data_IF_081990225697
#
_entry.id   IF_081990225697
#
_cell.length_a   1.000
_cell.length_b   1.000
_cell.length_c   1.000
_cell.angle_alpha   90.00
_cell.angle_beta   90.00
_cell.angle_gamma   90.00
#
_symmetry.space_group_name_H-M   'P 1'
#
loop_
_entity.id
_entity.type
_entity.pdbx_description
1 polymer ?
#
# COMPACT_ATOMS: atom_id res chain seq x y z
N UNK A 1 3.56 11.92 -0.33
CA UNK A 1 3.69 10.45 0.25
C UNK A 1 5.25 10.69 -0.21
N UNK A 2 5.58 10.22 1.03
CA UNK A 2 7.61 9.61 1.45
C UNK A 2 8.40 8.90 0.16
N UNK A 3 8.17 8.98 -0.96
CA UNK A 3 8.47 8.10 -1.64
C UNK A 3 10.25 7.92 -1.14
N UNK A 4 11.04 8.84 -1.16
CA UNK A 4 12.36 8.71 -0.72
C UNK A 4 12.43 7.10 0.28
N UNK A 5 11.63 6.85 1.40
CA UNK A 5 11.93 6.06 1.94
C UNK A 5 11.90 4.62 1.04
N UNK A 6 10.97 4.75 0.07
CA UNK A 6 10.71 3.28 -0.29
C UNK A 6 11.79 3.14 -1.29
N UNK A 7 12.38 4.34 -2.07
CA UNK A 7 13.72 3.91 -2.78
C UNK A 7 15.03 3.99 -1.72
N UNK A 8 14.97 3.94 -0.83
CA UNK A 8 16.27 3.68 -0.13
C UNK A 8 15.85 2.65 0.61
N UNK A 9 14.64 1.68 0.87
CA UNK A 9 14.41 0.48 0.91
C UNK A 9 14.94 -0.46 -0.09
N UNK A 10 14.63 -0.17 -1.33
CA UNK A 10 15.07 -0.77 -2.87
C UNK A 10 16.20 -1.05 -2.81
N UNK A 11 16.48 -0.10 -2.56
CA UNK A 11 18.25 0.15 -3.35
C UNK A 11 19.54 -0.26 -2.43
N UNK A 12 19.06 0.18 -0.87
CA UNK A 12 19.78 -1.03 0.14
C UNK A 12 20.13 -2.29 0.42
N UNK A 13 19.04 -2.59 0.23
CA UNK A 13 18.61 -4.04 -0.02
C UNK A 13 20.09 -4.94 -0.86
N UNK A 14 20.86 -4.21 -1.93
CA UNK A 14 21.33 -4.49 -2.94
C UNK A 14 22.94 -3.96 -2.58
N UNK A 15 23.36 -3.46 -1.83
CA UNK A 15 24.47 -2.92 -1.59
C UNK A 15 25.63 -3.62 -0.42
N UNK A 16 25.03 -4.47 -0.06
CA UNK A 16 26.29 -5.42 0.73
C UNK A 16 27.06 -6.12 0.20
N UNK A 17 26.34 -6.63 -1.28
CA UNK A 17 27.49 -7.46 -1.83
C UNK A 17 28.85 -6.80 -2.27
N UNK A 18 30.02 -7.12 -1.76
CA UNK A 18 31.17 -6.87 -2.45
C UNK A 18 31.77 -7.86 -4.49
N UNK A 19 32.46 -6.66 -4.79
CA UNK A 19 32.59 -6.85 -6.23
C UNK A 19 33.86 -7.27 -6.62
N UNK A 20 33.44 -8.43 -7.40
CA UNK A 20 34.35 -9.01 -8.50
C UNK A 20 34.18 -9.01 -9.74
N UNK A 21 34.37 -8.18 -11.56
CA UNK A 21 34.15 -8.46 -12.62
C UNK A 21 33.01 -7.81 -13.38
N UNK A 22 33.19 -7.70 -14.56
CA UNK A 22 32.38 -6.97 -15.29
C UNK A 22 31.12 -7.78 -15.62
N UNK A 23 30.94 -9.05 -16.14
CA UNK A 23 29.69 -9.96 -16.38
C UNK A 23 28.70 -9.56 -14.98
N UNK A 24 28.99 -9.66 -14.04
CA UNK A 24 28.38 -9.38 -12.79
C UNK A 24 27.58 -8.00 -12.46
N UNK A 25 28.24 -6.55 -13.39
CA UNK A 25 27.94 -5.62 -13.35
C UNK A 25 26.62 -5.39 -14.20
N UNK A 26 26.51 -6.09 -15.29
CA UNK A 26 25.17 -6.14 -16.38
C UNK A 26 24.59 -6.81 -15.63
N UNK A 27 24.31 -7.89 -15.17
CA UNK A 27 22.89 -8.75 -14.08
C UNK A 27 22.78 -7.79 -12.60
N UNK A 28 23.86 -7.08 -12.50
CA UNK A 28 23.00 -6.07 -11.34
C UNK A 28 22.14 -5.10 -11.79
N UNK A 29 22.86 -4.34 -12.64
CA UNK A 29 22.18 -3.00 -13.29
C UNK A 29 20.71 -3.76 -14.09
N UNK A 30 20.53 -4.46 -14.42
CA UNK A 30 18.87 -5.47 -14.79
C UNK A 30 18.37 -5.36 -13.49
N UNK A 31 18.91 -5.94 -11.87
CA UNK A 31 18.37 -6.05 -11.11
C UNK A 31 17.91 -5.26 -10.86
N UNK A 32 18.56 -3.93 -10.35
CA UNK A 32 18.44 -2.10 -10.08
C UNK A 32 17.03 -1.73 -11.33
N UNK A 33 17.39 -2.36 -12.30
CA UNK A 33 16.36 -1.46 -13.14
C UNK A 33 14.53 -1.91 -13.31
N UNK A 34 15.05 -3.32 -12.66
CA UNK A 34 13.88 -4.20 -12.45
C UNK A 34 13.55 -3.55 -10.94
N UNK A 35 13.95 -3.45 -10.31
CA UNK A 35 13.53 -3.00 -8.78
C UNK A 35 12.74 -1.88 -8.91
N UNK A 36 13.84 -0.93 -9.28
CA UNK A 36 12.85 0.55 -9.92
C UNK A 36 12.08 0.89 -10.65
N UNK A 37 11.55 -0.20 -11.69
CA UNK A 37 11.05 -0.13 -12.22
C UNK A 37 9.21 -0.31 -11.85
N UNK A 38 9.78 -1.25 -11.00
CA UNK A 38 8.25 -2.17 -9.82
C UNK A 38 7.85 -0.97 -8.59
N UNK A 39 9.12 -0.35 -8.33
CA UNK A 39 8.30 0.71 -7.62
C UNK A 39 8.16 2.11 -8.21
N UNK A 40 8.51 2.54 -9.57
CA UNK A 40 8.07 3.59 -10.23
C UNK A 40 6.24 3.21 -10.34
N UNK A 41 6.05 2.17 -10.72
CA UNK A 41 4.37 1.69 -11.05
C UNK A 41 4.30 1.42 -9.86
N UNK A 42 4.23 1.21 -8.57
CA UNK A 42 3.71 1.47 -7.11
C UNK A 42 3.60 3.57 -7.18
N UNK A 43 4.59 3.86 -7.41
CA UNK A 43 4.44 5.07 -7.28
C UNK A 43 3.50 5.92 -7.99
N UNK A 44 3.40 5.41 -9.61
CA UNK A 44 2.74 5.98 -10.48
C UNK A 44 1.06 5.73 -9.86
N UNK A 45 0.82 4.51 -9.53
CA UNK A 45 -0.33 3.87 -9.15
C UNK A 45 -0.57 4.80 -7.93
N UNK A 46 -0.18 5.18 -6.80
CA UNK A 46 -0.45 5.67 -6.10
C UNK A 46 -1.14 7.06 -5.66
N UNK A 47 -0.15 7.93 -6.88
CA UNK A 47 -0.30 9.23 -7.48
C UNK A 47 -1.54 9.21 -8.10
N UNK A 48 -1.80 8.24 -9.39
CA UNK A 48 -3.51 7.92 -9.66
C UNK A 48 -4.05 8.43 -8.85
N UNK A 49 -4.00 7.12 -8.01
CA UNK A 49 -4.94 7.05 -7.10
C UNK A 49 -5.47 8.56 -6.37
N UNK A 50 -4.83 8.95 -5.69
CA UNK A 50 -4.65 9.81 -5.12
C UNK A 50 -5.52 11.59 -5.60
N UNK A 51 -4.99 11.11 -7.28
CA UNK A 51 -5.66 11.93 -8.58
C UNK A 51 -7.29 11.96 -8.66
N UNK A 52 -7.30 10.12 -8.69
CA UNK A 52 -9.40 9.82 -8.87
C UNK A 52 -9.71 9.66 -7.64
N UNK A 53 -9.26 9.42 -6.43
CA UNK A 53 -10.18 9.27 -5.60
C UNK A 53 -9.96 10.21 -4.44
N UNK A 54 -11.14 11.50 -4.21
CA UNK A 54 -10.50 12.33 -3.22
C UNK A 54 -11.18 12.10 -2.10
N UNK A 55 -11.58 10.67 -1.64
CA UNK A 55 -11.60 10.64 -0.38
C UNK A 55 -9.75 9.78 0.27
N UNK A 56 -9.34 9.61 -1.01
CA UNK A 56 -7.89 9.07 -0.48
C UNK A 56 -7.21 10.26 -0.15
N UNK A 57 -7.23 10.61 1.26
CA UNK A 57 -6.78 11.97 2.07
C UNK A 57 -4.85 11.89 2.14
N UNK A 58 -4.45 10.89 2.15
CA UNK A 58 -2.71 10.72 3.04
C UNK A 58 -2.65 9.49 2.63
N UNK A 59 -1.35 9.21 1.97
CA UNK A 59 -0.48 8.38 1.37
C UNK A 59 0.89 8.50 1.66
N UNK A 60 1.49 7.62 2.74
CA UNK A 60 2.97 7.59 2.78
C UNK A 60 3.56 5.84 2.68
N UNK A 61 4.48 6.09 2.42
CA UNK A 61 5.81 4.76 2.76
C UNK A 61 6.20 4.78 3.97
N UNK A 62 6.27 3.76 4.82
CA UNK A 62 6.58 3.41 6.38
C UNK A 62 7.79 2.59 6.49
N UNK A 63 9.15 2.55 6.69
CA UNK A 63 9.90 1.59 7.02
C UNK A 63 9.96 0.69 8.45
N UNK A 64 9.06 0.33 8.94
CA UNK A 64 8.77 -0.07 10.64
C UNK A 64 10.57 -0.30 11.09
N UNK A 65 10.77 -1.56 10.06
CA UNK A 65 11.81 -2.44 10.37
C UNK A 65 12.94 -2.45 9.08
N UNK A 66 14.16 -2.81 9.21
CA UNK A 66 14.92 -2.98 8.18
C UNK A 66 14.55 -3.81 6.74
N UNK A 67 14.04 -4.93 7.02
CA UNK A 67 13.38 -6.06 6.12
C UNK A 67 11.95 -5.41 5.89
N UNK A 68 10.89 -4.16 6.24
CA UNK A 68 10.10 -4.59 6.25
C UNK A 68 9.37 -2.93 5.56
N UNK A 69 8.85 -2.95 3.97
CA UNK A 69 8.28 -1.76 3.91
C UNK A 69 6.82 -1.65 3.37
N UNK A 70 6.32 -0.84 4.21
CA UNK A 70 5.14 -0.15 4.05
C UNK A 70 4.21 0.66 3.57
N UNK A 71 3.31 0.78 2.99
CA UNK A 71 2.41 1.45 2.29
C UNK A 71 0.66 1.77 3.09
N UNK A 72 0.81 3.24 3.57
CA UNK A 72 -0.03 3.61 4.15
C UNK A 72 -0.92 4.45 3.75
N UNK A 73 -2.53 4.33 3.46
CA UNK A 73 -3.42 4.93 2.51
C UNK A 73 -4.34 5.26 3.43
N UNK A 74 -4.82 6.45 3.47
CA UNK A 74 -5.87 6.73 4.32
C UNK A 74 -7.44 7.27 3.58
N UNK A 75 -8.36 7.14 4.23
CA UNK A 75 -9.47 7.17 3.28
C UNK A 75 -10.75 7.74 4.30
N UNK A 76 -11.20 9.10 3.81
CA UNK A 76 -11.88 9.70 4.60
C UNK A 76 -13.68 9.62 4.00
N UNK A 77 -14.76 9.64 4.77
CA UNK A 77 -16.02 9.03 4.98
C UNK A 77 -16.20 10.19 5.21
N UNK A 78 -16.68 11.30 4.13
CA UNK A 78 -17.17 12.65 4.31
C UNK A 78 -19.07 12.76 4.79
N UNK A 79 -19.28 11.78 4.88
CA UNK A 79 -20.89 11.26 5.19
C UNK A 79 -20.74 11.69 6.81
N UNK A 80 -19.96 11.02 7.58
CA UNK A 80 -19.56 11.00 9.09
C UNK A 80 -17.95 11.46 9.10
N UNK A 81 -17.40 12.00 8.58
CA UNK A 81 -15.99 12.47 8.88
C UNK A 81 -15.09 11.49 9.52
N UNK A 82 -15.67 9.73 9.23
CA UNK A 82 -14.06 8.60 9.69
C UNK A 82 -13.41 8.55 8.90
N UNK A 83 -12.35 8.21 9.32
CA UNK A 83 -10.87 8.13 8.82
C UNK A 83 -10.64 6.84 8.53
N UNK A 84 -10.84 6.05 7.53
CA UNK A 84 -10.33 4.23 7.94
C UNK A 84 -9.08 4.43 7.19
N UNK A 85 -7.97 3.97 7.71
CA UNK A 85 -6.45 3.55 7.40
C UNK A 85 -5.49 2.28 7.31
N UNK A 86 -5.70 1.91 6.15
CA UNK A 86 -4.97 1.13 5.49
C UNK A 86 -3.66 0.77 5.37
N UNK A 87 -2.74 -0.22 5.92
CA UNK A 87 -1.67 -0.49 5.96
C UNK A 87 -1.48 -1.78 4.38
N UNK A 88 -0.39 -1.71 3.76
CA UNK A 88 -0.24 -2.93 3.12
C UNK A 88 1.29 -3.18 3.42
N UNK A 89 1.58 -4.40 3.34
CA UNK A 89 2.79 -5.12 3.02
C UNK A 89 3.26 -4.82 1.75
N UNK A 90 4.43 -3.86 1.20
CA UNK A 90 4.86 -3.96 -0.08
C UNK A 90 6.38 -4.02 0.14
N UNK A 91 7.31 -4.53 1.09
CA UNK A 91 8.18 -5.37 0.90
C UNK A 91 8.51 -6.24 -0.54
N UNK A 92 7.83 -7.13 -0.97
CA UNK A 92 8.69 -7.59 -2.23
C UNK A 92 8.89 -6.94 -3.08
N UNK A 93 8.50 -5.58 -3.04
CA UNK A 93 9.26 -4.36 -4.05
C UNK A 93 10.94 -4.42 -4.27
N UNK A 94 11.39 -4.92 -2.90
CA UNK A 94 12.73 -5.20 -2.65
C UNK A 94 13.05 -6.81 -3.59
N UNK A 95 12.07 -7.82 -3.74
CA UNK A 95 12.45 -8.86 -4.73
C UNK A 95 11.85 -8.75 -6.29
N UNK A 96 11.47 -7.43 -6.49
CA UNK A 96 11.20 -7.26 -8.06
C UNK A 96 9.69 -8.60 -8.61
N UNK A 97 9.30 -8.33 -7.51
CA UNK A 97 8.08 -9.83 -7.78
C UNK A 97 6.83 -8.84 -7.87
N UNK A 98 6.07 -7.52 -7.54
CA UNK A 98 5.56 -7.00 -8.00
C UNK A 98 5.22 -6.88 -9.24
N UNK A 99 4.23 -6.87 -9.57
CA UNK A 99 2.53 -6.77 -9.04
C UNK A 99 1.96 -8.30 -9.06
N UNK A 100 2.43 -8.81 -8.35
CA UNK A 100 2.24 -10.20 -7.88
C UNK A 100 1.34 -10.09 -6.32
N UNK A 101 0.82 -11.48 -5.70
CA UNK A 101 -0.01 -10.50 -4.54
C UNK A 101 0.62 -9.89 -3.17
N UNK A 102 0.12 -8.65 -3.31
CA UNK A 102 0.38 -7.72 -2.42
C UNK A 102 -1.19 -7.57 -1.68
N UNK A 103 -0.83 -7.68 -0.41
CA UNK A 103 -1.87 -8.41 0.97
C UNK A 103 -1.61 -7.09 1.80
N UNK A 104 -3.22 -6.74 2.47
CA UNK A 104 -3.08 -5.71 4.04
C UNK A 104 -2.07 -6.35 4.93
N UNK A 105 -1.19 -5.78 5.57
CA UNK A 105 -0.83 -6.10 6.17
C UNK A 105 -1.49 -5.76 7.74
N UNK A 106 -2.49 -4.61 7.85
CA UNK A 106 -2.77 -4.27 8.86
C UNK A 106 -3.85 -3.30 8.50
N UNK A 107 -5.44 -3.08 9.03
CA UNK A 107 -6.42 -2.41 8.53
C UNK A 107 -7.12 -1.34 9.70
N UNK A 108 -6.76 -0.63 10.43
CA UNK A 108 -6.94 0.29 11.48
C UNK A 108 -7.95 1.83 11.20
N UNK A 109 -9.10 1.48 11.69
CA UNK A 109 -10.36 2.88 11.78
C UNK A 109 -9.82 3.06 13.27
N UNK A 110 -10.16 4.52 13.04
CA UNK A 110 -9.81 5.43 14.23
C UNK A 110 -11.11 4.83 15.41
N UNK A 111 -10.88 4.41 16.50
CA UNK A 111 -10.43 4.79 17.60
C UNK A 111 -11.01 6.15 18.28
N UNK A 112 -12.03 5.86 19.25
CA UNK A 112 -12.48 7.06 20.26
C UNK A 112 -12.89 5.91 21.36
N UNK A 113 -11.77 5.94 21.98
CA UNK A 113 -11.98 5.47 23.40
C UNK A 113 -12.36 3.97 23.85
N UNK A 114 -12.51 3.20 22.84
CA UNK A 114 -13.50 2.21 23.22
C UNK A 114 -13.33 0.78 22.33
N UNK A 115 -12.95 -0.62 22.25
CA UNK A 115 -12.74 -1.58 21.04
C UNK A 115 -14.47 -2.03 20.85
N UNK A 116 -15.30 -1.13 20.36
CA UNK A 116 -16.12 -1.27 20.18
C UNK A 116 -16.72 -1.62 18.98
N UNK A 117 -17.04 -2.45 18.54
CA UNK A 117 -17.80 -3.46 17.94
C UNK A 117 -18.47 -2.84 16.21
N UNK A 118 -18.08 -1.33 16.16
CA UNK A 118 -19.09 -0.61 14.85
C UNK A 118 -17.44 -0.87 13.90
N UNK A 119 -16.67 -1.06 13.98
CA UNK A 119 -15.27 -1.08 12.98
C UNK A 119 -14.87 -2.41 12.66
N UNK A 120 -15.62 -3.57 13.08
CA UNK A 120 -15.31 -4.77 12.75
C UNK A 120 -16.06 -5.05 11.15
N UNK A 121 -17.21 -4.66 11.14
CA UNK A 121 -17.93 -4.97 9.55
C UNK A 121 -17.25 -4.11 8.66
N UNK A 122 -16.91 -2.67 8.63
CA UNK A 122 -15.87 -2.43 7.45
C UNK A 122 -14.36 -3.45 7.50
N UNK A 123 -14.37 -3.56 8.52
CA UNK A 123 -12.62 -4.68 8.23
C UNK A 123 -13.12 -5.95 6.87
N UNK A 124 -14.30 -6.58 8.00
CA UNK A 124 -14.53 -7.94 7.16
C UNK A 124 -14.94 -7.90 5.51
N UNK A 125 -15.69 -6.49 5.61
CA UNK A 125 -16.07 -5.96 4.04
C UNK A 125 -15.16 -5.19 3.21
N UNK A 126 -14.15 -4.53 3.34
CA UNK A 126 -12.90 -4.46 2.82
C UNK A 126 -12.16 -5.76 2.92
N UNK A 127 -11.90 -6.56 3.56
CA UNK A 127 -11.33 -8.24 3.30
C UNK A 127 -11.80 -8.55 2.47
N UNK A 128 -13.23 -9.02 2.35
CA UNK A 128 -13.93 -9.85 1.33
C UNK A 128 -13.52 -8.83 -0.16
N UNK A 129 -14.03 -7.55 -0.29
CA UNK A 129 -13.59 -7.12 -1.69
C UNK A 129 -12.11 -6.82 -1.99
N UNK A 130 -11.15 -7.29 -1.06
CA UNK A 130 -9.67 -7.22 -1.27
C UNK A 130 -9.58 -8.73 -1.66
N UNK A 131 -10.40 -9.71 -1.54
CA UNK A 131 -10.08 -10.85 -1.88
C UNK A 131 -10.73 -11.02 -3.60
N UNK A 132 -11.08 -10.57 -3.72
CA UNK A 132 -12.03 -10.86 -5.02
C UNK A 132 -11.14 -9.63 -6.54
N UNK A 133 -9.55 -9.11 -5.72
CA UNK A 133 -8.98 -8.15 -6.59
C UNK A 133 -8.12 -9.35 -7.72
N UNK A 134 -7.78 -9.61 -8.72
CA UNK A 134 -7.02 -10.30 -9.33
C UNK A 134 -5.41 -9.36 -9.47
N UNK A 135 -4.87 -10.32 -8.99
CA UNK A 135 -3.11 -10.34 -9.38
C UNK A 135 -3.02 -9.20 -10.54
N UNK A 136 -1.65 -8.45 -11.09
CA UNK A 136 -1.50 -7.86 -12.03
C UNK A 136 -1.60 -6.38 -11.75
N UNK A 137 -1.21 -5.59 -13.00
CA UNK A 137 -0.96 -4.34 -13.03
C UNK A 137 -1.99 -3.02 -12.56
N UNK A 138 -1.37 -2.21 -12.40
CA UNK A 138 -2.57 -1.60 -11.29
C UNK A 138 -3.11 -1.74 -10.15
N UNK A 139 -2.33 -2.57 -9.13
CA UNK A 139 -3.01 -3.58 -8.04
C UNK A 139 -3.32 -2.46 -7.02
N UNK A 140 -2.27 -1.48 -6.87
CA UNK A 140 -2.85 -0.67 -6.11
C UNK A 140 -4.09 0.11 -6.29
N UNK A 141 -4.14 0.76 -7.30
CA UNK A 141 -4.80 1.94 -7.66
C UNK A 141 -6.57 0.73 -7.77
N UNK A 142 -6.92 -0.25 -8.15
CA UNK A 142 -7.72 -0.98 -8.31
C UNK A 142 -8.08 -1.41 -6.56
N UNK A 143 -7.39 -1.52 -5.83
CA UNK A 143 -7.19 -1.64 -4.33
C UNK A 143 -7.86 -0.63 -3.77
N UNK A 144 -7.20 0.78 -4.32
CA UNK A 144 -8.05 1.64 -3.74
C UNK A 144 -9.25 2.22 -3.84
N UNK A 145 -9.41 2.21 -4.92
CA UNK A 145 -10.85 2.48 -5.73
C UNK A 145 -12.13 0.81 -4.96
N UNK A 146 -11.53 -0.06 -4.64
CA UNK A 146 -12.16 -0.80 -4.05
C UNK A 146 -12.42 -0.48 -2.93
N UNK A 147 -11.56 -0.01 -1.62
CA UNK A 147 -11.57 0.58 -0.32
C UNK A 147 -12.40 1.60 -0.40
N UNK A 148 -12.34 3.01 -1.29
CA UNK A 148 -13.00 3.97 -1.41
C UNK A 148 -14.48 3.71 -1.61
N UNK A 149 -15.20 2.79 -2.25
CA UNK A 149 -16.18 2.47 -2.62
C UNK A 149 -17.16 1.53 -1.42
N UNK A 150 -16.13 0.72 -0.34
CA UNK A 150 -16.59 0.23 0.66
C UNK A 150 -16.36 1.55 1.63
N UNK A 151 -15.76 2.34 2.17
CA UNK A 151 -16.13 3.59 2.85
C UNK A 151 -16.93 4.54 2.80
N UNK A 152 -17.27 4.75 1.80
CA UNK A 152 -18.33 5.69 1.34
C UNK A 152 -19.82 4.91 0.99
N UNK A 153 -19.70 3.58 1.22
CA UNK A 153 -21.70 3.01 0.74
C UNK A 153 -21.60 2.49 2.59
N UNK A 154 -20.72 2.52 3.62
CA UNK A 154 -20.55 2.16 4.83
C UNK A 154 -21.78 2.70 5.86
N UNK A 155 -23.07 2.59 6.03
CA UNK A 155 -23.88 3.31 6.99
C UNK A 155 -23.30 2.96 8.24
N UNK A 156 -23.12 4.07 8.79
CA UNK A 156 -22.44 4.03 10.19
C UNK A 156 -24.23 4.00 11.07
N UNK A 157 -24.71 3.13 11.47
CA UNK A 157 -25.95 3.13 12.28
C UNK A 157 -25.70 3.43 13.39
N UNK A 158 -26.21 4.74 13.43
CA UNK A 158 -26.64 5.98 14.72
C UNK A 158 -27.06 4.99 15.94
N UNK A 159 -26.33 4.54 16.53
CA UNK A 159 -26.62 3.86 17.96
C UNK A 159 -27.49 5.52 18.70
N UNK A 160 -28.05 5.90 18.76
CA UNK A 160 -28.71 6.78 19.63
C UNK A 160 -30.17 5.83 20.40
#
# INVERSE_FOLDING_TARGET
>A
MDACIAFSFVLNAETTQKYVGPRRLAEKTQIISSLLGNLLDVVVEVQLAQIELQNLTQTSFLCPRADQLDLQLSFLDFKSGRKAILTLDISCLNRGVYPSEILPSQLAAPFDGSPNSSSQPLIAEIGVALQTLRAGYLRILRLCRCVSQVVQSFEWVKTC
#
